data_IF_120932106941
#
_entry.id   IF_120932106941
#
_cell.length_a   1.000
_cell.length_b   1.000
_cell.length_c   1.000
_cell.angle_alpha   90.00
_cell.angle_beta   90.00
_cell.angle_gamma   90.00
#
_symmetry.space_group_name_H-M   'P 1'
#
loop_
_entity.id
_entity.type
_entity.pdbx_description
1 polymer ?
#
# COMPACT_ATOMS: atom_id res chain seq x y z
N UNK A 1 -28.70 14.41 2.99
CA UNK A 1 -27.39 14.30 2.52
C UNK A 1 -26.69 13.58 3.59
N UNK A 2 -25.77 12.53 3.11
CA UNK A 2 -25.20 11.85 4.12
C UNK A 2 -23.77 12.44 4.65
N UNK A 3 -24.22 13.26 5.46
CA UNK A 3 -22.74 13.97 6.13
C UNK A 3 -21.66 13.18 6.67
N UNK A 4 -20.28 13.18 6.57
CA UNK A 4 -19.49 12.65 6.85
C UNK A 4 -19.03 11.87 8.28
N UNK A 5 -20.39 12.38 9.18
CA UNK A 5 -21.15 11.68 10.36
C UNK A 5 -21.14 10.09 10.57
N UNK A 6 -21.65 9.82 8.87
CA UNK A 6 -22.05 8.29 8.83
C UNK A 6 -21.08 7.48 8.56
N UNK A 7 -20.06 7.68 7.74
CA UNK A 7 -18.67 6.99 7.33
C UNK A 7 -18.13 6.80 8.82
N UNK A 8 -17.59 7.61 9.69
CA UNK A 8 -17.75 7.74 11.05
C UNK A 8 -18.31 6.91 11.61
N UNK A 9 -19.62 6.76 11.89
CA UNK A 9 -19.84 5.33 12.44
C UNK A 9 -20.19 3.88 12.12
N UNK A 10 -19.93 3.88 10.60
CA UNK A 10 -19.66 2.83 9.95
C UNK A 10 -18.35 2.05 10.49
N UNK A 11 -17.13 2.93 10.23
CA UNK A 11 -15.62 2.78 10.67
C UNK A 11 -15.72 2.65 12.24
N UNK A 12 -16.27 3.29 13.13
CA UNK A 12 -16.62 2.81 14.63
C UNK A 12 -16.79 1.22 14.91
N UNK A 13 -18.21 0.68 13.70
CA UNK A 13 -18.68 -0.74 14.13
C UNK A 13 -17.67 -1.54 13.45
N UNK A 14 -16.84 -1.08 12.66
CA UNK A 14 -15.75 -1.92 11.84
C UNK A 14 -14.35 -2.40 12.88
N UNK A 15 -14.76 -1.07 13.52
CA UNK A 15 -13.17 -1.18 14.78
C UNK A 15 -13.73 -2.31 15.99
N UNK A 16 -15.21 -1.79 15.95
CA UNK A 16 -15.43 -3.31 17.56
C UNK A 16 -15.40 -4.72 16.61
N UNK A 17 -15.88 -4.69 15.46
CA UNK A 17 -15.52 -6.24 14.91
C UNK A 17 -14.63 -6.87 15.01
N UNK A 18 -13.47 -5.73 14.42
CA UNK A 18 -12.16 -6.69 13.63
C UNK A 18 -11.32 -6.06 15.67
N UNK A 19 -11.64 -5.09 15.89
CA UNK A 19 -10.55 -4.68 17.33
C UNK A 19 -9.84 -3.80 16.70
N UNK A 20 -9.14 -2.99 18.00
CA UNK A 20 -8.18 -1.87 17.51
C UNK A 20 -6.78 -2.64 17.09
N UNK A 21 -6.55 -3.52 18.12
CA UNK A 21 -5.38 -4.40 17.54
C UNK A 21 -5.11 -5.30 16.40
N UNK A 22 -5.74 -5.92 15.89
CA UNK A 22 -5.95 -6.59 14.69
C UNK A 22 -6.04 -5.42 13.18
N UNK A 23 -6.49 -4.05 13.52
CA UNK A 23 -6.48 -3.33 12.18
C UNK A 23 -4.84 -2.96 12.05
N UNK A 24 -4.16 -2.16 12.83
CA UNK A 24 -2.64 -1.99 13.00
C UNK A 24 -1.89 -3.16 12.56
N UNK A 25 -2.50 -4.40 12.67
CA UNK A 25 -1.68 -5.70 12.08
C UNK A 25 -2.01 -6.22 11.01
N UNK A 26 -2.93 -5.81 10.11
CA UNK A 26 -3.31 -5.62 8.82
C UNK A 26 -2.84 -4.97 7.93
N UNK A 27 -2.91 -3.37 8.08
CA UNK A 27 -2.55 -2.46 7.73
C UNK A 27 -0.92 -2.43 7.49
N UNK A 28 -0.39 -3.07 8.78
CA UNK A 28 1.34 -3.33 8.71
C UNK A 28 1.75 -4.30 7.48
N UNK A 29 0.70 -5.60 7.29
CA UNK A 29 1.30 -6.63 6.11
C UNK A 29 0.84 -6.20 5.43
N UNK A 30 -0.25 -5.30 5.17
CA UNK A 30 -0.99 -4.71 3.65
C UNK A 30 0.47 -3.79 3.57
N UNK A 31 0.62 -2.61 4.31
CA UNK A 31 1.57 -1.70 3.76
C UNK A 31 3.11 -2.06 3.54
N UNK A 32 3.47 -3.44 4.31
CA UNK A 32 4.85 -4.06 3.67
C UNK A 32 4.34 -4.70 2.03
N UNK A 33 3.51 -5.16 1.69
CA UNK A 33 2.93 -5.80 0.23
C UNK A 33 3.34 -5.17 -0.81
N UNK A 34 2.52 -3.82 -0.07
CA UNK A 34 2.61 -2.30 -1.15
C UNK A 34 4.08 -1.57 -1.16
N UNK A 35 4.98 -1.43 -0.74
CA UNK A 35 6.14 -0.93 -0.10
C UNK A 35 7.12 -1.86 -1.08
N UNK A 36 6.87 -3.50 -1.06
CA UNK A 36 7.40 -4.31 -1.70
C UNK A 36 6.82 -4.01 -3.26
N UNK A 37 5.95 -4.08 -3.15
CA UNK A 37 5.36 -3.61 -5.00
C UNK A 37 5.70 -2.78 -5.53
N UNK A 38 6.26 -1.46 -4.83
CA UNK A 38 6.71 -0.78 -5.39
C UNK A 38 8.12 -0.52 -4.99
N UNK A 39 8.65 -1.31 -4.65
CA UNK A 39 9.93 -1.35 -4.49
C UNK A 39 10.81 -2.19 -5.71
N UNK A 40 9.91 -3.06 -6.14
CA UNK A 40 10.24 -3.86 -7.45
C UNK A 40 9.70 -2.85 -8.78
N UNK A 41 8.60 -2.55 -8.87
CA UNK A 41 8.94 -1.83 -10.16
C UNK A 41 9.73 -0.65 -9.68
N UNK A 42 10.40 0.33 -9.14
CA UNK A 42 11.37 0.83 -9.48
C UNK A 42 12.92 0.53 -9.74
N UNK A 43 13.27 -0.84 -9.06
CA UNK A 43 14.27 -1.84 -9.88
C UNK A 43 13.53 -2.33 -11.41
N UNK A 44 12.46 -2.55 -11.87
CA UNK A 44 12.67 -2.89 -13.16
C UNK A 44 12.89 -1.70 -13.75
N UNK A 45 12.64 -0.50 -14.00
CA UNK A 45 12.71 1.02 -14.15
C UNK A 45 14.13 1.04 -14.62
N UNK A 46 14.73 0.98 -13.09
CA UNK A 46 16.23 1.18 -13.21
C UNK A 46 17.16 0.10 -13.68
N UNK A 47 16.99 -0.92 -14.27
CA UNK A 47 17.33 -2.32 -14.91
C UNK A 47 16.69 -1.71 -16.50
N UNK A 48 16.17 -1.06 -16.93
CA UNK A 48 15.71 -1.16 -18.24
C UNK A 48 16.81 0.38 -18.53
N UNK A 49 17.09 1.11 -18.14
CA UNK A 49 18.07 2.38 -18.49
C UNK A 49 19.60 2.10 -18.53
N UNK A 50 19.64 0.75 -17.40
CA UNK A 50 21.39 0.15 -17.45
C UNK A 50 21.29 -0.79 -18.70
N UNK A 51 19.98 -0.96 -19.63
CA UNK A 51 20.47 -1.74 -20.25
C UNK A 51 20.69 -1.68 -22.22
N UNK A 52 20.51 0.14 -22.48
CA UNK A 52 21.10 1.10 -23.66
C UNK A 52 22.16 1.56 -23.43
N UNK A 53 23.42 1.26 -22.59
CA UNK A 53 24.38 1.81 -22.70
C UNK A 53 25.29 1.00 -23.29
N UNK A 54 25.41 -0.15 -23.04
CA UNK A 54 26.60 -1.14 -23.57
C UNK A 54 25.76 -1.76 -25.01
N UNK A 55 25.42 -0.90 -25.91
CA UNK A 55 25.21 -1.45 -27.16
C UNK A 55 26.15 -0.13 -28.49
N UNK A 56 26.68 0.78 -28.03
CA UNK A 56 27.32 1.73 -28.58
C UNK A 56 28.71 1.76 -28.64
N UNK A 57 29.54 0.78 -28.29
CA UNK A 57 30.85 0.25 -28.19
C UNK A 57 31.06 -0.68 -28.81
#
# INVERSE_FOLDING_TARGET
MLSMSHILLVLLIILIVFGAGKLPQVMGDFAKGIKNFRDNLKEEDKKIEHKDQDKDK
#
